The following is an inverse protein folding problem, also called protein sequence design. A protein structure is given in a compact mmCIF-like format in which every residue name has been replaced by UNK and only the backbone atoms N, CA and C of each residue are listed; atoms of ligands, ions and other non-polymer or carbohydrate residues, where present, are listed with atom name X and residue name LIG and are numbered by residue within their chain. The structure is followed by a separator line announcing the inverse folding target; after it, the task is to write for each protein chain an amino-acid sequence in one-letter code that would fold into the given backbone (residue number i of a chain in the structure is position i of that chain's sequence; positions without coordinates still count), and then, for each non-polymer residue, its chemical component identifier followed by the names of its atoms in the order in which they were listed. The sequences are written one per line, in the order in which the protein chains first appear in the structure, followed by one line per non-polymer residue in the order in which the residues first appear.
data_IF_834191961721
#
_entry.id   IF_834191961721
#
_cell.length_a   1.000
_cell.length_b   1.000
_cell.length_c   1.000
_cell.angle_alpha   90.00
_cell.angle_beta   90.00
_cell.angle_gamma   90.00
#
_symmetry.space_group_name_H-M   'P 1'
#
loop_
_entity.id
_entity.type
_entity.pdbx_description
1 polymer ?
#
# COMPACT_ATOMS: atom_id res chain seq x y z
N UNK A 1 -17.90 5.91 -6.85
CA UNK A 1 -18.72 4.86 -6.87
C UNK A 1 -18.10 3.72 -6.17
N UNK A 2 -19.10 2.45 -5.42
CA UNK A 2 -18.96 0.83 -4.96
C UNK A 2 -18.26 -0.12 -6.03
N UNK A 3 -17.22 -1.22 -5.65
CA UNK A 3 -17.12 -1.91 -6.54
C UNK A 3 -17.54 -3.26 -5.80
N UNK A 4 -16.99 -4.46 -6.57
CA UNK A 4 -17.08 -5.77 -5.64
C UNK A 4 -15.42 -6.54 -5.33
N UNK A 5 -15.80 -6.81 -4.44
CA UNK A 5 -14.05 -8.11 -4.59
C UNK A 5 -14.41 -9.12 -3.37
N UNK A 6 -14.07 -10.02 -4.73
CA UNK A 6 -14.26 -11.59 -3.49
C UNK A 6 -12.93 -12.20 -3.92
N UNK A 7 -12.68 -13.45 -3.20
CA UNK A 7 -11.88 -14.97 -3.46
C UNK A 7 -12.48 -15.94 -3.69
N UNK A 8 -12.26 -16.50 -4.82
CA UNK A 8 -12.80 -18.08 -5.47
C UNK A 8 -11.77 -19.17 -5.51
N UNK A 9 -11.35 -20.06 -4.33
CA UNK A 9 -11.14 -21.39 -4.79
C UNK A 9 -11.69 -22.31 -5.22
N UNK A 10 -11.03 -23.04 -6.65
CA UNK A 10 -11.17 -24.12 -7.77
C UNK A 10 -10.51 -25.22 -8.02
N UNK A 11 -10.99 -26.38 -7.46
CA UNK A 11 -10.05 -27.67 -7.68
C UNK A 11 -10.63 -28.36 -8.74
N UNK A 12 -10.05 -29.07 -9.46
CA UNK A 12 -10.05 -29.99 -10.66
C UNK A 12 -9.22 -30.64 -11.20
N UNK A 13 -9.61 -31.33 -12.53
CA UNK A 13 -8.39 -31.94 -13.18
C UNK A 13 -8.26 -31.61 -14.86
N UNK A 14 -7.36 -31.41 -15.02
CA UNK A 14 -6.93 -31.36 -16.43
C UNK A 14 -6.20 -32.63 -17.41
N UNK A 15 -6.51 -32.57 -18.86
CA UNK A 15 -5.48 -33.61 -19.34
C UNK A 15 -5.06 -32.41 -20.25
N UNK A 16 -3.85 -32.99 -20.48
CA UNK A 16 -3.03 -31.94 -21.61
C UNK A 16 -2.66 -33.09 -22.72
N UNK A 17 -3.18 -32.45 -24.04
CA UNK A 17 -2.82 -33.08 -25.21
C UNK A 17 -1.19 -33.43 -25.52
N UNK A 18 -1.38 -34.85 -26.07
CA UNK A 18 -0.04 -35.23 -26.21
C UNK A 18 0.57 -35.92 -24.77
N UNK A 19 0.10 -36.08 -23.62
CA UNK A 19 0.44 -36.55 -22.82
C UNK A 19 -0.56 -37.37 -21.84
N UNK A 20 -0.42 -38.57 -21.61
CA UNK A 20 -0.75 -39.35 -20.95
C UNK A 20 -1.28 -39.58 -19.58
N UNK A 21 -2.69 -39.12 -19.21
CA UNK A 21 -3.02 -39.17 -17.64
C UNK A 21 -3.84 -37.69 -17.14
N UNK A 22 -4.51 -37.85 -16.29
CA UNK A 22 -4.95 -36.59 -15.83
C UNK A 22 -4.60 -36.31 -14.94
N UNK A 23 -3.98 -34.40 -14.75
CA UNK A 23 -3.36 -34.08 -13.80
C UNK A 23 -4.40 -33.20 -13.07
N UNK A 24 -4.42 -32.94 -11.76
CA UNK A 24 -5.25 -32.29 -10.49
C UNK A 24 -4.49 -30.49 -11.20
N UNK A 25 -5.71 -29.89 -10.94
CA UNK A 25 -5.61 -28.10 -11.12
C UNK A 25 -6.19 -27.63 -9.91
N UNK A 26 -5.84 -26.42 -9.57
CA UNK A 26 -5.88 -25.90 -8.84
C UNK A 26 -6.04 -24.39 -8.71
N UNK A 27 -6.95 -23.54 -8.75
CA UNK A 27 -6.94 -21.99 -9.20
C UNK A 27 -7.60 -21.59 -7.59
N UNK A 28 -6.40 -20.23 -7.01
CA UNK A 28 -7.06 -19.57 -5.99
C UNK A 28 -7.01 -18.31 -6.59
N UNK A 29 -8.03 -17.59 -6.63
CA UNK A 29 -7.92 -16.67 -7.63
C UNK A 29 -9.21 -15.02 -6.82
N UNK A 30 -8.83 -13.81 -7.05
CA UNK A 30 -9.21 -12.95 -6.33
C UNK A 30 -9.92 -12.06 -7.55
N UNK A 31 -11.09 -11.90 -7.55
CA UNK A 31 -11.82 -11.18 -8.77
C UNK A 31 -12.39 -9.48 -8.08
N UNK A 32 -11.90 -8.78 -8.95
CA UNK A 32 -12.32 -7.07 -8.40
C UNK A 32 -12.97 -6.65 -9.93
N UNK A 33 -14.12 -6.38 -9.52
CA UNK A 33 -15.45 -5.58 -10.20
C UNK A 33 -15.42 -4.07 -9.61
N UNK A 34 -15.51 -3.54 -11.31
CA UNK A 34 -15.73 -1.95 -10.94
C UNK A 34 -17.01 -1.36 -10.27
N UNK A 35 -17.71 -2.43 -10.25
CA UNK A 35 -19.45 -2.10 -10.09
C UNK A 35 -19.56 -3.19 -8.66
N UNK A 36 -21.08 -2.90 -8.04
CA UNK A 36 -21.05 -4.15 -7.06
C UNK A 36 -22.26 -4.97 -8.17
N UNK A 37 -21.69 -6.18 -7.89
CA UNK A 37 -22.18 -7.49 -8.89
C UNK A 37 -23.35 -7.86 -8.22
N UNK A 38 -24.85 -7.27 -9.59
CA UNK A 38 -26.05 -7.46 -9.57
C UNK A 38 -26.11 -8.72 -10.75
N UNK A 39 -27.12 -9.06 -9.77
CA UNK A 39 -27.42 -10.86 -10.23
C UNK A 39 -27.77 -10.59 -11.95
N UNK A 40 -28.81 -9.52 -12.20
CA UNK A 40 -29.44 -9.20 -13.30
C UNK A 40 -28.52 -8.26 -14.42
N UNK A 41 -27.57 -7.91 -14.28
CA UNK A 41 -26.53 -7.45 -15.05
C UNK A 41 -25.51 -7.99 -15.34
N UNK A 42 -25.04 -7.81 -16.78
CA UNK A 42 -22.94 -8.02 -17.05
C UNK A 42 -22.48 -7.06 -16.40
N UNK A 43 -21.44 -8.08 -15.45
CA UNK A 43 -20.57 -7.05 -14.73
C UNK A 43 -19.15 -7.41 -14.82
N UNK A 44 -18.15 -7.21 -15.48
CA UNK A 44 -16.30 -7.53 -15.65
C UNK A 44 -15.96 -7.10 -14.24
N UNK A 45 -14.80 -8.47 -14.12
CA UNK A 45 -13.96 -8.20 -13.21
C UNK A 45 -12.49 -8.61 -13.34
N UNK A 46 -11.84 -8.00 -13.20
CA UNK A 46 -10.11 -8.18 -13.31
C UNK A 46 -10.20 -9.88 -12.17
N UNK A 47 -9.45 -11.00 -12.97
CA UNK A 47 -8.81 -11.70 -12.11
C UNK A 47 -7.10 -11.54 -12.13
N UNK A 48 -7.13 -12.12 -10.72
CA UNK A 48 -5.91 -12.38 -10.45
C UNK A 48 -5.10 -12.96 -9.11
N UNK A 49 -3.95 -14.06 -9.01
CA UNK A 49 -4.11 -15.55 -8.40
C UNK A 49 -2.97 -16.44 -8.47
N UNK A 50 -3.48 -17.60 -8.12
CA UNK A 50 -2.11 -18.66 -8.24
C UNK A 50 -2.96 -19.39 -9.25
N UNK A 51 -2.17 -19.94 -9.82
CA UNK A 51 -2.84 -21.34 -10.79
C UNK A 51 -1.55 -22.34 -10.46
N UNK A 52 -2.36 -23.43 -10.34
CA UNK A 52 -1.47 -24.70 -10.03
C UNK A 52 -1.91 -26.10 -10.87
N UNK A 53 -0.64 -26.54 -11.49
CA UNK A 53 -1.34 -28.13 -12.25
C UNK A 53 -0.13 -28.88 -11.71
N UNK A 54 -0.52 -29.96 -11.50
CA UNK A 54 0.49 -31.10 -10.46
C UNK A 54 1.90 -31.69 -11.50
N UNK A 55 2.71 -31.17 -10.87
CA UNK A 55 4.13 -31.23 -11.84
C UNK A 55 4.16 -30.25 -13.34
N UNK A 56 3.41 -29.51 -13.63
CA UNK A 56 3.52 -28.71 -14.41
C UNK A 56 3.35 -27.04 -14.63
N UNK A 57 2.83 -26.58 -13.42
CA UNK A 57 2.52 -24.98 -12.91
C UNK A 57 2.59 -24.65 -11.68
N UNK A 58 3.31 -24.05 -11.16
CA UNK A 58 2.94 -23.53 -9.89
C UNK A 58 3.25 -21.69 -10.11
N UNK A 59 2.13 -21.25 -10.69
CA UNK A 59 2.64 -19.56 -11.19
C UNK A 59 1.71 -18.67 -9.93
N UNK A 60 2.11 -17.79 -8.91
CA UNK A 60 1.56 -17.41 -8.47
C UNK A 60 0.92 -15.92 -8.65
N UNK A 61 1.46 -15.39 -10.14
CA UNK A 61 0.79 -14.46 -11.32
C UNK A 61 -0.13 -14.61 -12.36
N UNK A 62 -0.75 -15.24 -11.95
CA UNK A 62 -1.96 -15.48 -12.45
C UNK A 62 -2.75 -14.46 -13.12
N UNK A 63 -3.55 -13.94 -13.91
CA UNK A 63 -4.16 -12.91 -14.36
C UNK A 63 -5.03 -13.18 -15.66
N UNK A 64 -6.48 -12.54 -15.38
CA UNK A 64 -7.14 -12.80 -16.78
C UNK A 64 -8.78 -11.89 -16.17
N UNK A 65 -9.28 -12.30 -16.93
CA UNK A 65 -10.42 -11.58 -16.71
C UNK A 65 -12.10 -12.86 -16.55
N UNK A 66 -12.98 -11.99 -15.58
CA UNK A 66 -13.95 -12.73 -15.25
C UNK A 66 -15.61 -12.15 -15.62
N UNK A 67 -16.63 -12.68 -16.44
CA UNK A 67 -17.60 -12.02 -17.01
C UNK A 67 -18.76 -12.65 -16.26
N UNK A 68 -19.22 -11.78 -15.16
CA UNK A 68 -20.40 -12.43 -14.71
C UNK A 68 -21.86 -11.92 -15.16
N UNK A 69 -22.93 -13.17 -15.99
CA UNK A 69 -23.70 -12.53 -16.47
C UNK A 69 -24.96 -14.06 -16.72
N UNK A 70 -25.32 -14.24 -15.18
CA UNK A 70 -26.07 -15.08 -14.78
C UNK A 70 -27.74 -15.01 -14.90
N UNK A 71 -28.34 -13.94 -14.75
CA UNK A 71 -29.49 -13.73 -16.03
C UNK A 71 -29.41 -13.44 -16.88
N UNK A 72 -28.57 -12.19 -17.34
CA UNK A 72 -28.61 -12.13 -19.23
C UNK A 72 -28.26 -13.09 -20.01
N UNK A 73 -27.36 -13.52 -19.15
CA UNK A 73 -26.20 -14.59 -20.86
C UNK A 73 -26.28 -16.27 -19.92
N UNK A 74 -27.39 -15.99 -18.42
CA UNK A 74 -26.88 -17.39 -18.41
C UNK A 74 -25.35 -17.85 -18.24
N UNK A 75 -24.75 -17.13 -18.27
CA UNK A 75 -22.82 -17.74 -18.49
C UNK A 75 -22.22 -16.70 -17.05
N UNK A 76 -20.93 -17.41 -16.92
CA UNK A 76 -19.85 -17.04 -16.25
C UNK A 76 -18.88 -17.13 -16.77
N UNK A 77 -17.99 -16.55 -17.42
CA UNK A 77 -16.87 -17.00 -18.48
C UNK A 77 -15.55 -16.56 -17.45
N UNK A 78 -14.67 -17.30 -17.83
CA UNK A 78 -13.51 -16.86 -17.02
C UNK A 78 -12.41 -16.91 -18.33
N UNK A 79 -11.48 -15.95 -18.54
CA UNK A 79 -10.23 -15.99 -19.27
C UNK A 79 -9.11 -15.72 -18.53
N UNK A 80 -8.70 -16.43 -18.30
CA UNK A 80 -7.04 -16.53 -17.60
C UNK A 80 -5.53 -16.88 -17.90
N UNK A 81 -4.80 -16.11 -17.77
CA UNK A 81 -3.06 -16.27 -18.26
C UNK A 81 -2.33 -16.90 -17.26
N UNK A 82 -1.19 -17.59 -17.10
CA UNK A 82 -0.48 -18.04 -16.45
C UNK A 82 0.32 -18.64 -17.48
N UNK A 83 1.58 -19.33 -16.17
CA UNK A 83 2.64 -19.37 -16.60
C UNK A 83 3.20 -21.13 -16.44
N UNK A 84 3.31 -21.91 -17.66
CA UNK A 84 3.63 -23.33 -17.39
C UNK A 84 4.74 -24.05 -17.61
N UNK A 85 5.79 -24.22 -17.26
CA UNK A 85 7.50 -24.71 -17.83
C UNK A 85 7.85 -24.01 -18.53
N UNK A 86 7.40 -22.36 -17.80
CA UNK A 86 7.99 -21.40 -18.98
C UNK A 86 7.39 -20.84 -20.29
N UNK A 87 6.44 -21.57 -20.19
CA UNK A 87 5.16 -21.44 -21.55
C UNK A 87 4.18 -20.32 -20.66
N UNK A 88 3.06 -19.38 -21.83
CA UNK A 88 2.53 -18.93 -21.27
C UNK A 88 1.03 -19.47 -21.53
N UNK A 89 0.11 -20.21 -20.97
CA UNK A 89 -1.06 -20.74 -21.22
C UNK A 89 -2.00 -19.22 -20.95
N UNK A 90 -3.07 -19.86 -22.22
CA UNK A 90 -4.92 -19.18 -21.35
C UNK A 90 -5.80 -20.48 -21.72
N UNK A 91 -6.31 -20.52 -20.17
CA UNK A 91 -7.42 -20.90 -19.68
C UNK A 91 -8.51 -20.21 -20.27
N UNK A 92 -9.59 -21.30 -21.26
CA UNK A 92 -11.05 -20.08 -21.02
C UNK A 92 -12.22 -21.40 -21.14
N UNK A 93 -13.05 -20.72 -20.06
CA UNK A 93 -14.03 -21.36 -20.12
C UNK A 93 -15.06 -20.45 -19.26
N UNK A 94 -16.62 -21.57 -19.39
CA UNK A 94 -17.52 -20.92 -18.65
C UNK A 94 -18.34 -21.87 -17.64
N UNK A 95 -19.13 -21.36 -16.95
CA UNK A 95 -20.23 -22.03 -16.08
C UNK A 95 -21.61 -21.56 -16.70
N UNK A 96 -22.34 -22.72 -17.01
CA UNK A 96 -23.51 -22.25 -17.94
C UNK A 96 -24.56 -22.18 -16.72
N UNK A 97 -25.26 -21.06 -15.86
CA UNK A 97 -26.06 -20.77 -15.22
C UNK A 97 -27.71 -21.19 -15.68
N UNK A 98 -28.09 -22.09 -14.74
CA UNK A 98 -29.21 -22.89 -14.90
C UNK A 98 -30.20 -23.01 -13.43
N UNK A 99 -31.43 -22.32 -13.68
CA UNK A 99 -32.32 -22.26 -12.41
C UNK A 99 -32.76 -24.12 -12.26
N UNK A 100 -32.82 -24.86 -13.29
CA UNK A 100 -33.21 -26.13 -13.09
C UNK A 100 -31.55 -27.13 -12.16
N UNK A 101 -30.44 -26.46 -12.10
CA UNK A 101 -29.53 -27.16 -11.11
C UNK A 101 -28.52 -25.90 -10.86
N UNK A 102 -29.29 -25.32 -10.06
CA UNK A 102 -28.70 -24.04 -8.91
C UNK A 102 -27.13 -24.09 -8.66
N UNK A 103 -27.20 -25.15 -7.76
CA UNK A 103 -26.12 -25.43 -7.38
C UNK A 103 -24.30 -26.29 -8.52
N UNK A 104 -25.26 -27.12 -9.19
CA UNK A 104 -24.05 -27.69 -10.05
C UNK A 104 -23.81 -26.22 -11.56
N UNK A 105 -24.33 -26.21 -11.87
CA UNK A 105 -24.62 -24.77 -12.58
C UNK A 105 -23.96 -23.80 -12.27
N UNK A 106 -23.79 -23.44 -11.15
CA UNK A 106 -23.19 -22.41 -10.32
C UNK A 106 -21.51 -22.59 -9.68
N UNK A 107 -21.47 -24.00 -9.82
CA UNK A 107 -20.02 -24.69 -9.43
C UNK A 107 -19.04 -25.23 -10.00
N UNK A 108 -19.53 -26.32 -11.49
CA UNK A 108 -18.89 -26.83 -12.24
C UNK A 108 -18.23 -25.60 -13.68
N UNK A 109 -17.34 -25.75 -13.50
CA UNK A 109 -16.50 -24.65 -14.95
C UNK A 109 -15.59 -25.85 -15.56
N UNK A 110 -16.03 -26.33 -16.65
CA UNK A 110 -15.71 -26.94 -18.01
C UNK A 110 -14.22 -25.41 -18.82
N UNK A 111 -13.32 -25.91 -19.17
CA UNK A 111 -12.49 -24.90 -19.61
C UNK A 111 -11.38 -25.86 -20.70
N UNK A 112 -10.89 -25.47 -21.21
CA UNK A 112 -9.68 -25.47 -22.59
C UNK A 112 -8.64 -24.75 -22.30
N UNK A 113 -7.23 -24.94 -22.50
CA UNK A 113 -6.12 -24.52 -22.49
C UNK A 113 -5.73 -24.04 -23.77
N UNK A 114 -4.88 -23.11 -24.00
CA UNK A 114 -4.12 -22.37 -25.30
C UNK A 114 -2.81 -22.46 -25.11
N UNK A 115 -1.77 -22.77 -25.89
CA UNK A 115 -0.89 -21.75 -26.13
C UNK A 115 -0.57 -21.23 -27.26
N UNK A 116 -0.79 -20.28 -27.22
CA UNK A 116 -0.49 -19.13 -28.99
C UNK A 116 -2.28 -19.16 -29.38
N UNK A 117 -2.69 -19.30 -29.32
CA UNK A 117 -4.63 -20.28 -29.72
C UNK A 117 -4.53 -21.64 -30.02
N UNK A 118 -3.30 -22.33 -30.21
CA UNK A 118 -3.14 -24.00 -30.36
C UNK A 118 -4.25 -24.21 -28.93
N UNK A 119 -4.85 -25.35 -29.20
CA UNK A 119 -5.42 -26.08 -28.05
C UNK A 119 -4.31 -26.55 -27.96
N UNK A 120 -4.27 -27.01 -26.07
CA UNK A 120 -2.89 -27.82 -25.54
C UNK A 120 -3.89 -28.37 -24.70
N UNK A 121 -5.19 -28.79 -24.11
CA UNK A 121 -5.70 -29.80 -23.49
C UNK A 121 -7.28 -29.02 -22.84
N UNK A 122 -8.15 -29.70 -21.90
CA UNK A 122 -9.17 -29.70 -21.65
C UNK A 122 -8.97 -30.14 -20.51
N UNK A 123 -10.60 -29.85 -19.12
CA UNK A 123 -10.56 -29.51 -17.68
C UNK A 123 -12.13 -29.68 -17.41
N UNK A 124 -11.80 -29.67 -16.14
CA UNK A 124 -13.49 -28.94 -15.84
C UNK A 124 -12.69 -29.31 -13.89
N UNK A 125 -12.94 -27.44 -13.70
CA UNK A 125 -12.81 -26.80 -12.24
C UNK A 125 -14.43 -26.78 -11.86
N UNK A 126 -14.02 -27.37 -10.13
CA UNK A 126 -14.86 -27.31 -9.48
C UNK A 126 -15.22 -26.47 -8.09
N UNK A 127 -15.69 -25.61 -7.88
CA UNK A 127 -16.57 -24.74 -6.47
C UNK A 127 -16.26 -25.49 -5.71
N UNK A 128 -15.80 -26.02 -4.45
CA UNK A 128 -16.14 -27.29 -3.47
C UNK A 128 -16.86 -26.54 -2.23
N UNK A 129 -17.79 -26.27 -2.96
CA UNK A 129 -19.31 -25.93 -1.58
C UNK A 129 -18.73 -26.17 -0.40
N UNK A 130 -18.65 -27.77 0.08
CA UNK A 130 -18.52 -27.96 1.21
C UNK A 130 -17.36 -27.21 2.63
N UNK A 131 -16.28 -27.09 1.86
CA UNK A 131 -15.01 -26.06 2.56
C UNK A 131 -15.01 -24.85 1.86
N UNK A 132 -15.39 -24.45 0.69
CA UNK A 132 -15.17 -22.89 -0.22
C UNK A 132 -16.28 -22.08 0.71
N UNK A 133 -17.56 -22.59 0.20
CA UNK A 133 -18.75 -21.56 0.46
C UNK A 133 -18.29 -20.61 1.75
N UNK A 134 -18.16 -21.05 2.74
CA UNK A 134 -18.16 -20.00 3.77
C UNK A 134 -16.95 -18.71 3.60
N UNK A 135 -15.99 -19.30 3.70
CA UNK A 135 -14.58 -18.30 3.18
C UNK A 135 -14.54 -17.56 1.78
N UNK A 136 -15.41 -18.24 0.67
CA UNK A 136 -16.00 -16.94 -0.21
C UNK A 136 -16.72 -16.11 -0.11
N UNK A 137 -17.99 -16.87 0.62
CA UNK A 137 -19.37 -15.84 1.42
C UNK A 137 -18.44 -14.46 1.84
N UNK A 138 -17.55 -14.94 3.28
CA UNK A 138 -16.84 -14.41 3.78
C UNK A 138 -15.71 -13.27 2.91
N UNK A 139 -15.18 -13.88 2.18
CA UNK A 139 -14.27 -12.66 0.93
C UNK A 139 -14.83 -11.81 0.23
N UNK A 140 -16.37 -11.52 0.47
CA UNK A 140 -17.02 -10.46 -0.38
C UNK A 140 -16.77 -8.88 0.42
N UNK A 141 -16.39 -8.01 -0.29
CA UNK A 141 -16.65 -7.13 -0.31
C UNK A 141 -16.69 -5.69 -1.01
N UNK A 142 -16.88 -4.83 -0.29
CA UNK A 142 -18.03 -3.35 -1.32
C UNK A 142 -16.83 -2.34 -1.32
N UNK A 143 -16.05 -2.51 -1.30
CA UNK A 143 -14.73 -0.89 -1.49
C UNK A 143 -15.68 0.36 -1.66
N UNK A 144 -15.56 1.29 -1.52
CA UNK A 144 -15.99 2.68 -2.24
C UNK A 144 -14.16 2.72 -2.73
N UNK A 145 -14.68 3.01 -4.09
CA UNK A 145 -13.37 3.65 -5.33
C UNK A 145 -13.21 4.86 -4.63
N UNK A 146 -12.24 4.89 -4.48
CA UNK A 146 -11.47 6.53 -4.33
C UNK A 146 -10.00 6.35 -5.57
N UNK A 147 -10.11 7.14 -6.45
CA UNK A 147 -9.24 7.45 -7.35
C UNK A 147 -8.02 7.95 -5.89
N UNK A 148 -7.13 7.24 -6.38
CA UNK A 148 -5.62 8.14 -5.76
C UNK A 148 -5.34 9.40 -6.34
N UNK A 149 -5.26 9.36 -7.33
CA UNK A 149 -4.79 10.42 -7.83
C UNK A 149 -6.14 12.32 -7.38
N UNK A 150 -7.06 11.77 -7.04
CA UNK A 150 -7.79 12.95 -5.86
C UNK A 150 -7.40 13.33 -4.42
N UNK A 151 -6.25 12.11 -4.21
CA UNK A 151 -5.60 12.85 -2.92
C UNK A 151 -4.14 13.02 -3.26
N UNK A 152 -4.06 13.91 -4.49
CA UNK A 152 -2.77 14.31 -5.03
C UNK A 152 -3.21 15.88 -5.25
N UNK A 153 -3.99 15.95 -5.60
CA UNK A 153 -4.38 17.68 -5.42
C UNK A 153 -4.49 18.01 -3.92
N UNK A 154 -3.55 19.60 -4.23
CA UNK A 154 -3.52 20.26 -3.34
C UNK A 154 -4.87 20.81 -1.98
N UNK A 155 -4.95 20.83 -0.90
CA UNK A 155 -5.52 21.02 -0.29
C UNK A 155 -5.88 22.50 0.28
N UNK A 156 -4.63 23.04 0.50
CA UNK A 156 -4.49 24.61 0.67
C UNK A 156 -5.74 25.16 0.40
N UNK A 157 -5.84 26.29 1.00
CA UNK A 157 -7.47 26.97 0.39
C UNK A 157 -7.02 28.44 0.67
N UNK A 158 -5.23 29.18 1.06
CA UNK A 158 -4.83 30.52 1.12
C UNK A 158 -4.79 30.50 2.75
N UNK A 159 -5.09 29.65 3.61
CA UNK A 159 -5.26 29.95 4.80
C UNK A 159 -3.95 30.21 5.74
N UNK A 160 -3.17 30.97 6.59
CA UNK A 160 -2.21 30.73 6.74
C UNK A 160 -2.07 30.06 8.00
N UNK A 161 -0.51 29.49 8.64
CA UNK A 161 -0.15 28.48 9.38
C UNK A 161 -0.44 27.43 8.82
N UNK A 162 -0.61 26.88 7.94
CA UNK A 162 -0.33 25.60 7.00
C UNK A 162 0.86 25.09 6.81
N UNK A 163 0.71 23.70 6.53
CA UNK A 163 1.79 22.76 5.92
C UNK A 163 1.20 21.61 5.30
N UNK A 164 1.83 21.61 4.18
CA UNK A 164 0.98 20.63 3.26
C UNK A 164 2.37 19.70 2.54
N UNK A 165 2.44 18.48 2.74
CA UNK A 165 3.47 17.67 2.48
C UNK A 165 3.26 16.78 1.05
N UNK A 166 4.03 16.71 0.12
CA UNK A 166 4.19 15.32 -0.44
C UNK A 166 5.50 14.55 -0.76
N UNK A 167 5.20 13.22 0.18
CA UNK A 167 6.84 13.13 0.12
C UNK A 167 6.37 11.05 -0.48
N UNK A 168 7.54 10.94 -0.98
CA UNK A 168 7.84 9.30 -1.38
C UNK A 168 8.79 8.64 -1.43
N UNK A 169 8.45 7.70 -0.44
CA UNK A 169 9.69 6.89 -0.34
C UNK A 169 9.72 5.42 -0.60
N UNK A 170 10.57 4.72 -1.42
CA UNK A 170 11.08 3.82 -2.44
C UNK A 170 12.63 2.91 -1.77
N UNK A 171 12.79 2.00 -2.27
CA UNK A 171 13.84 1.09 -1.89
C UNK A 171 14.09 0.14 -3.50
N UNK A 172 15.25 0.34 -4.54
CA UNK A 172 15.73 -0.14 -5.48
C UNK A 172 15.98 -1.65 -4.90
N UNK A 173 14.78 -2.49 -5.49
CA UNK A 173 15.19 -3.93 -5.08
C UNK A 173 16.64 -4.37 -6.15
N UNK A 174 17.35 -3.88 -6.78
CA UNK A 174 18.69 -4.38 -7.47
C UNK A 174 19.87 -3.69 -6.23
N UNK A 175 19.86 -2.34 -5.94
CA UNK A 175 20.99 -2.58 -5.20
C UNK A 175 20.37 -2.11 -3.31
N UNK A 176 19.42 -2.37 -2.96
CA UNK A 176 19.13 -1.41 -1.33
C UNK A 176 18.91 -0.66 -1.45
N UNK A 177 19.30 0.27 -2.31
CA UNK A 177 19.32 1.88 -1.82
C UNK A 177 17.81 2.57 -1.70
N UNK A 178 17.90 2.47 -0.59
CA UNK A 178 16.52 3.57 -0.22
C UNK A 178 16.46 5.25 -0.83
N UNK A 179 15.18 5.67 -1.56
CA UNK A 179 15.44 6.59 -1.96
C UNK A 179 13.85 7.43 -1.23
N UNK A 180 14.14 9.21 -0.91
CA UNK A 180 13.24 9.95 -0.42
C UNK A 180 12.92 11.04 -1.09
N UNK A 181 11.96 11.29 -1.74
CA UNK A 181 11.62 12.43 -2.24
C UNK A 181 10.20 13.47 -1.70
N UNK A 182 10.92 14.48 -0.76
CA UNK A 182 9.62 14.91 0.26
C UNK A 182 9.44 16.69 -0.93
N UNK A 183 8.21 16.82 -0.77
CA UNK A 183 7.72 18.09 -1.53
C UNK A 183 7.02 18.89 0.01
N UNK A 184 7.29 20.53 -0.13
CA UNK A 184 6.47 20.75 0.82
C UNK A 184 6.08 22.25 0.30
N UNK A 185 5.00 22.81 0.74
CA UNK A 185 4.04 23.83 1.02
C UNK A 185 4.11 24.32 2.27
N UNK A 186 4.83 25.64 2.60
CA UNK A 186 4.78 26.13 4.09
C UNK A 186 3.73 27.36 3.80
N UNK A 187 2.86 27.72 4.52
CA UNK A 187 1.59 29.12 4.41
C UNK A 187 2.53 29.44 5.97
N UNK A 188 2.94 31.00 6.34
CA UNK A 188 3.69 30.86 7.43
C UNK A 188 2.02 31.58 8.11
N UNK A 189 2.29 31.80 9.41
CA UNK A 189 1.13 32.33 10.61
C UNK A 189 1.20 33.89 10.25
N UNK A 190 2.26 34.57 9.87
CA UNK A 190 2.83 36.39 9.87
C UNK A 190 2.36 36.52 8.76
N UNK A 191 2.33 36.22 7.99
CA UNK A 191 1.59 36.43 6.51
C UNK A 191 2.16 36.81 5.33
N UNK A 192 3.23 36.13 6.16
CA UNK A 192 4.59 36.20 4.78
C UNK A 192 3.87 34.91 3.60
N UNK A 193 4.36 35.53 2.44
CA UNK A 193 3.51 35.01 1.34
C UNK A 193 4.15 33.31 1.57
N UNK A 194 3.02 32.13 1.14
CA UNK A 194 3.36 30.93 0.81
C UNK A 194 4.82 30.69 0.08
N UNK A 195 5.25 29.84 0.21
CA UNK A 195 6.10 28.98 0.24
C UNK A 195 6.35 27.79 -0.58
N UNK A 196 7.00 26.83 -1.02
CA UNK A 196 7.17 25.58 -2.14
C UNK A 196 8.93 24.96 -1.77
N UNK A 197 9.27 24.24 -1.24
CA UNK A 197 10.69 23.86 -0.80
C UNK A 197 10.69 22.08 -0.73
N UNK A 198 11.79 21.67 -0.78
CA UNK A 198 11.48 20.40 -0.33
C UNK A 198 13.18 19.56 -0.85
N UNK A 199 12.87 18.35 -0.32
CA UNK A 199 14.18 17.62 -0.70
C UNK A 199 14.57 16.15 -1.34
N UNK A 200 15.51 15.71 -1.84
CA UNK A 200 15.86 14.68 -2.10
C UNK A 200 16.56 13.97 -1.50
N UNK A 201 16.72 12.62 -1.00
CA UNK A 201 17.58 11.80 -1.05
C UNK A 201 17.84 10.58 -0.87
N UNK A 202 19.16 9.73 -0.96
CA UNK A 202 19.57 8.47 -1.43
C UNK A 202 20.17 7.78 0.17
N UNK A 203 19.98 6.46 0.65
CA UNK A 203 20.35 5.78 1.40
C UNK A 203 20.71 4.79 0.85
N UNK A 204 21.78 4.87 0.61
CA UNK A 204 22.91 3.43 0.21
C UNK A 204 22.92 2.72 1.19
N UNK A 205 22.31 1.02 0.71
CA UNK A 205 22.77 0.18 1.79
C UNK A 205 24.51 -0.11 2.40
N UNK A 206 24.97 0.53 1.49
CA UNK A 206 26.25 0.66 2.07
C UNK A 206 27.17 2.38 1.51
N UNK A 207 27.79 3.04 1.95
CA UNK A 207 28.48 4.02 1.76
C UNK A 207 27.37 5.59 2.16
N UNK A 208 27.45 6.59 2.13
CA UNK A 208 27.04 7.41 2.83
C UNK A 208 25.68 8.24 2.31
N UNK A 209 24.74 8.41 3.22
CA UNK A 209 23.71 8.85 2.77
C UNK A 209 23.87 10.55 2.52
N UNK A 210 23.40 10.75 1.17
CA UNK A 210 23.34 11.88 0.50
C UNK A 210 21.54 12.63 0.31
N UNK A 211 21.92 14.23 0.21
CA UNK A 211 20.64 14.71 0.25
C UNK A 211 20.94 16.11 -0.66
N UNK A 212 19.59 16.67 -0.85
CA UNK A 212 19.44 17.92 -1.45
C UNK A 212 18.42 18.75 -1.08
N UNK A 213 18.51 20.27 -0.92
CA UNK A 213 17.34 21.01 -0.72
C UNK A 213 17.10 21.89 -1.77
N UNK A 214 15.53 21.70 -2.58
CA UNK A 214 15.58 23.14 -3.47
C UNK A 214 14.20 23.76 -3.15
N UNK A 215 14.49 24.52 -3.31
CA UNK A 215 13.61 25.74 -2.89
C UNK A 215 14.59 26.71 -1.78
N UNK A 216 13.43 27.19 -0.90
CA UNK A 216 12.40 28.17 -1.38
C UNK A 216 11.79 28.75 -2.41
N UNK A 217 10.70 28.54 -2.94
CA UNK A 217 10.21 29.17 -3.88
C UNK A 217 8.74 30.05 -4.11
N UNK A 218 7.88 31.17 -4.45
CA UNK A 218 7.07 31.25 -4.50
C UNK A 218 5.66 30.05 -4.66
N UNK A 219 4.76 29.91 -4.00
CA UNK A 219 4.04 28.80 -4.18
C UNK A 219 2.79 29.22 -5.02
N UNK A 220 2.83 28.60 -6.44
CA UNK A 220 1.97 28.69 -7.44
C UNK A 220 0.55 28.88 -7.94
N UNK A 221 -0.13 27.68 -6.69
CA UNK A 221 -1.14 27.31 -6.30
C UNK A 221 -1.42 26.04 -7.56
N UNK A 222 -0.80 25.18 -8.02
CA UNK A 222 -1.17 23.97 -8.52
C UNK A 222 -2.06 23.48 -8.64
N UNK A 223 -3.07 22.54 -9.04
CA UNK A 223 -3.99 21.49 -9.57
C UNK A 223 -4.20 20.62 -9.24
N UNK A 224 -2.84 20.00 -9.97
CA UNK A 224 -3.00 18.24 -9.97
C UNK A 224 -1.77 17.57 -8.78
N UNK A 225 -1.16 18.38 -8.12
CA UNK A 225 -0.09 17.97 -7.47
C UNK A 225 0.55 19.30 -6.75
N UNK A 226 2.29 18.91 -6.42
CA UNK A 226 2.81 19.84 -5.87
C UNK A 226 3.62 19.83 -7.39
N UNK A 227 4.15 21.78 -7.58
CA UNK A 227 4.73 21.70 -8.81
C UNK A 227 5.34 23.25 -8.58
N UNK A 228 6.55 23.16 -8.95
CA UNK A 228 7.32 24.15 -9.15
C UNK A 228 8.08 24.94 -10.11
N UNK A 229 9.27 25.49 -10.35
CA UNK A 229 10.27 25.63 -11.39
C UNK A 229 11.30 24.21 -11.27
N UNK A 230 11.51 23.32 -12.01
CA UNK A 230 12.15 22.26 -12.43
C UNK A 230 11.73 20.85 -11.48
N UNK A 231 10.56 20.71 -10.46
CA UNK A 231 9.99 19.67 -9.74
C UNK A 231 8.41 19.71 -9.68
N UNK A 232 7.90 18.49 -9.97
CA UNK A 232 7.06 18.15 -9.91
C UNK A 232 6.33 17.00 -9.36
N UNK A 233 5.04 16.72 -8.17
CA UNK A 233 4.61 15.61 -7.54
C UNK A 233 3.64 15.16 -8.14
N UNK A 234 2.49 14.91 -8.92
CA UNK A 234 1.60 14.44 -9.43
C UNK A 234 1.33 12.95 -9.48
N UNK A 235 -0.21 12.60 -9.69
CA UNK A 235 -0.30 10.96 -9.55
C UNK A 235 0.04 10.41 -10.80
N UNK A 236 0.76 9.31 -10.53
CA UNK A 236 1.77 8.33 -11.18
C UNK A 236 3.17 9.26 -11.87
N UNK A 237 3.92 10.50 -11.58
CA UNK A 237 4.55 10.84 -12.09
C UNK A 237 5.03 11.96 -11.30
N UNK A 238 6.56 11.92 -11.06
CA UNK A 238 7.50 12.20 -9.74
C UNK A 238 8.97 12.59 -11.09
N UNK A 239 8.63 14.32 -11.20
CA UNK A 239 10.09 14.54 -11.92
C UNK A 239 10.54 15.62 -11.25
N UNK A 240 12.01 15.56 -11.50
CA UNK A 240 12.58 17.30 -10.85
C UNK A 240 14.09 16.76 -10.81
N UNK A 241 14.58 17.87 -10.13
CA UNK A 241 16.06 17.92 -9.93
C UNK A 241 16.54 19.54 -9.22
N UNK A 242 17.62 18.60 -8.73
CA UNK A 242 18.39 19.84 -7.08
C UNK A 242 19.79 19.41 -7.13
N UNK A 243 20.33 20.59 -7.62
CA UNK A 243 21.89 20.21 -7.19
C UNK A 243 22.45 18.96 -8.27
N UNK A 244 22.83 18.16 -7.80
CA UNK A 244 23.96 16.80 -8.56
C UNK A 244 22.41 15.70 -8.93
N UNK A 245 21.65 15.46 -8.48
CA UNK A 245 19.92 15.07 -7.99
C UNK A 245 18.93 15.27 -9.01
N UNK A 246 18.64 14.42 -10.50
CA UNK A 246 17.60 13.85 -10.80
C UNK A 246 17.09 13.04 -10.69
N UNK A 247 15.81 13.47 -11.37
CA UNK A 247 14.77 12.29 -10.96
C UNK A 247 13.47 12.20 -12.06
N UNK A 248 13.31 11.16 -12.54
CA UNK A 248 11.86 10.82 -13.36
C UNK A 248 11.75 9.70 -13.02
N UNK A 249 10.30 9.54 -12.33
CA UNK A 249 9.79 7.99 -11.93
C UNK A 249 8.29 8.02 -12.29
N UNK A 250 7.96 6.74 -12.45
CA UNK A 250 6.20 6.28 -12.81
C UNK A 250 6.08 5.64 -11.54
N UNK A 251 4.77 6.50 -10.93
CA UNK A 251 4.47 5.46 -10.18
C UNK A 251 3.24 4.79 -10.43
N UNK A 252 3.03 3.46 -10.01
CA UNK A 252 1.90 2.50 -9.84
C UNK A 252 1.28 2.45 -8.89
N UNK A 253 0.65 3.30 -8.19
CA UNK A 253 -0.05 2.59 -6.84
C UNK A 253 -1.00 0.56 -7.35
N UNK A 254 -0.73 0.01 -6.07
CA UNK A 254 -0.69 -1.18 -5.34
C UNK A 254 -2.15 -1.74 -5.05
N UNK A 255 -3.38 -0.77 -4.60
CA UNK A 255 -4.34 -0.84 -3.37
C UNK A 255 -4.63 0.53 -4.05
N UNK A 256 -6.12 0.20 -2.89
CA UNK A 256 -6.50 1.72 -2.56
C UNK A 256 -5.83 2.28 -1.55
N UNK A 257 -5.87 3.67 -1.61
CA UNK A 257 -5.51 4.80 -0.45
C UNK A 257 -6.02 4.13 0.79
N UNK A 258 -4.77 4.50 1.75
CA UNK A 258 -4.39 4.11 3.25
C UNK A 258 -4.32 5.05 3.92
N UNK A 259 -5.50 5.36 4.67
CA UNK A 259 -5.68 6.29 5.66
C UNK A 259 -5.03 5.99 7.31
N UNK A 260 -3.60 6.51 7.56
CA UNK A 260 -3.30 6.26 8.82
C UNK A 260 -3.98 6.95 9.84
N UNK A 261 -4.61 7.67 9.64
CA UNK A 261 -5.48 8.41 10.64
C UNK A 261 -6.98 8.07 10.58
N UNK A 262 -7.55 8.55 11.19
CA UNK A 262 -9.51 8.34 11.01
C UNK A 262 -10.03 9.37 9.55
N UNK A 263 -10.24 8.53 8.75
CA UNK A 263 -10.52 9.47 7.25
C UNK A 263 -11.40 10.90 7.58
N UNK A 264 -12.52 10.87 8.64
CA UNK A 264 -12.98 12.49 8.92
C UNK A 264 -11.59 13.77 9.48
N UNK A 265 -10.64 13.11 9.83
CA UNK A 265 -9.05 14.43 10.35
C UNK A 265 -8.35 14.64 9.10
N UNK A 266 -8.82 13.98 8.09
CA UNK A 266 -8.22 14.29 6.60
C UNK A 266 -9.10 15.11 5.94
N UNK A 267 -10.27 14.79 6.50
CA UNK A 267 -11.77 15.85 5.31
C UNK A 267 -11.55 16.87 5.99
N UNK A 268 -11.64 17.21 7.01
CA UNK A 268 -12.19 18.02 8.46
C UNK A 268 -10.73 18.17 8.95
N UNK A 269 -10.00 19.36 8.84
CA UNK A 269 -8.98 19.39 9.70
C UNK A 269 -8.71 19.88 10.93
N UNK A 270 -9.21 19.31 11.91
CA UNK A 270 -9.59 19.19 13.24
C UNK A 270 -7.99 18.78 13.78
N UNK A 271 -7.26 18.14 13.63
CA UNK A 271 -6.34 17.18 14.10
C UNK A 271 -5.11 18.24 13.84
N UNK A 272 -3.80 18.66 14.46
CA UNK A 272 -2.96 19.03 14.24
C UNK A 272 -1.86 19.08 12.89
N UNK A 273 -2.12 17.56 12.52
CA UNK A 273 -2.35 17.21 11.49
C UNK A 273 -2.79 15.87 11.12
N UNK A 274 -2.78 15.56 9.95
CA UNK A 274 -3.43 14.04 9.42
C UNK A 274 -2.60 13.57 8.22
N UNK A 275 -2.52 12.54 8.30
CA UNK A 275 -1.28 11.73 7.42
C UNK A 275 -2.10 10.60 6.53
N UNK A 276 -2.30 10.49 5.33
CA UNK A 276 -2.89 9.65 4.58
C UNK A 276 -1.80 9.18 3.16
N UNK A 277 -1.99 7.55 2.58
CA UNK A 277 -1.39 7.63 1.53
C UNK A 277 -2.13 7.02 0.61
N UNK A 278 -2.44 8.18 -0.12
CA UNK A 278 -2.64 8.10 -1.96
C UNK A 278 -2.41 6.55 -2.19
N UNK A 279 -1.12 6.25 -2.15
CA UNK A 279 -0.26 4.92 -2.49
C UNK A 279 0.03 4.08 -1.82
N UNK A 280 -0.49 3.89 -0.81
CA UNK A 280 0.08 2.62 0.17
C UNK A 280 0.82 1.72 -0.11
N UNK A 281 1.16 1.48 -1.76
CA UNK A 281 2.08 0.33 -1.90
C UNK A 281 1.92 0.88 -3.51
N UNK A 282 3.20 1.23 -3.70
CA UNK A 282 3.12 1.43 -5.22
C UNK A 282 5.00 0.67 -5.79
N UNK A 283 4.85 0.62 -7.02
CA UNK A 283 5.84 -0.10 -7.70
C UNK A 283 6.41 1.84 -8.59
N UNK A 284 7.95 1.74 -8.49
CA UNK A 284 8.22 3.07 -9.32
C UNK A 284 9.44 2.49 -10.31
N UNK A 285 9.24 2.87 -11.11
CA UNK A 285 10.04 2.75 -12.30
C UNK A 285 10.52 3.58 -13.04
N UNK A 286 11.90 3.60 -13.31
CA UNK A 286 12.68 4.94 -14.23
C UNK A 286 13.67 5.43 -13.92
N UNK A 287 14.46 6.37 -13.78
CA UNK A 287 15.95 6.97 -13.90
C UNK A 287 15.96 7.67 -12.39
N UNK A 288 16.63 7.28 -11.06
CA UNK A 288 17.11 8.82 -10.58
C UNK A 288 18.76 8.38 -10.08
N UNK A 289 19.40 10.01 -10.36
CA UNK A 289 20.23 10.17 -10.47
C UNK A 289 21.20 10.67 -9.60
N UNK A 290 22.15 10.48 -8.88
CA UNK A 290 22.79 11.73 -7.52
C UNK A 290 24.47 11.28 -7.97
N UNK A 291 25.04 12.62 -8.34
CA UNK A 291 26.33 12.76 -9.09
C UNK A 291 26.86 12.01 -9.89
N UNK A 292 27.78 11.28 -9.92
CA UNK A 292 28.11 10.22 -10.89
C UNK A 292 27.28 8.51 -11.06
N UNK A 293 26.28 8.65 -9.94
CA UNK A 293 25.67 7.35 -10.13
C UNK A 293 24.34 7.62 -10.22
N UNK A 294 23.14 6.71 -11.44
CA UNK A 294 22.09 6.07 -11.91
C UNK A 294 21.57 4.91 -11.42
N UNK A 295 20.42 5.13 -10.21
CA UNK A 295 19.40 4.09 -10.43
C UNK A 295 18.47 3.66 -11.49
N UNK A 296 18.87 2.87 -12.18
CA UNK A 296 17.62 2.38 -13.05
C UNK A 296 16.58 1.44 -12.49
N UNK A 297 15.64 2.10 -11.73
CA UNK A 297 14.70 1.76 -10.92
C UNK A 297 13.56 0.79 -11.76
N UNK A 298 13.39 -0.48 -11.39
CA UNK A 298 12.31 -1.13 -11.65
C UNK A 298 11.76 -2.09 -11.11
N UNK A 299 9.97 -1.79 -11.11
CA UNK A 299 9.43 -2.40 -10.17
C UNK A 299 9.87 -1.66 -8.23
N UNK A 300 10.16 -0.54 -8.07
CA UNK A 300 10.87 -0.38 -6.46
C UNK A 300 9.77 -0.31 -5.87
N UNK A 301 9.85 -0.54 -4.58
CA UNK A 301 8.89 -1.07 -3.64
C UNK A 301 8.74 0.26 -2.73
N UNK A 302 7.45 0.53 -2.28
CA UNK A 302 7.45 2.20 -1.67
C UNK A 302 6.07 2.48 -1.56
N UNK A 303 6.27 3.72 -1.46
CA UNK A 303 4.75 4.17 -0.77
C UNK A 303 5.08 6.05 -1.14
N UNK A 304 3.61 6.58 -1.64
CA UNK A 304 3.45 8.11 -1.63
C UNK A 304 2.30 8.27 -0.97
N UNK A 305 2.88 9.49 0.11
CA UNK A 305 1.90 10.13 1.45
C UNK A 305 1.74 11.41 0.86
N UNK A 306 0.61 11.66 2.24
CA UNK A 306 0.49 13.00 1.78
C UNK A 306 0.19 13.64 3.33
N UNK A 307 0.38 14.68 4.16
CA UNK A 307 0.68 15.39 5.10
C UNK A 307 -0.52 16.85 5.01
N UNK A 308 -1.08 17.01 6.49
CA UNK A 308 -2.30 18.11 5.60
C UNK A 308 -1.87 18.83 7.04
N UNK A 309 -1.46 20.00 7.62
CA UNK A 309 -1.45 20.26 9.39
C UNK A 309 -1.22 22.08 9.88
N UNK A 310 -0.82 22.00 10.52
CA UNK A 310 -0.27 23.80 11.04
C UNK A 310 1.39 23.29 11.24
N UNK A 311 1.98 22.13 11.03
CA UNK A 311 2.95 21.75 11.66
C UNK A 311 3.45 20.24 12.25
N UNK A 312 4.67 20.61 12.46
CA UNK A 312 5.00 19.27 13.16
C UNK A 312 4.77 19.15 14.61
N UNK A 313 5.01 17.42 14.88
CA UNK A 313 4.34 17.44 16.28
C UNK A 313 5.34 17.56 17.38
N UNK A 314 5.18 17.58 18.77
CA UNK A 314 6.41 17.93 19.52
C UNK A 314 7.72 16.99 19.67
N UNK A 315 6.80 15.02 19.60
CA UNK A 315 8.14 14.45 19.12
C UNK A 315 6.83 13.67 18.26
N UNK A 316 7.41 12.89 17.39
CA UNK A 316 6.87 11.93 16.51
C UNK A 316 7.90 11.03 16.20
N UNK A 317 7.68 9.56 15.59
CA UNK A 317 8.10 8.78 15.00
C UNK A 317 6.90 8.01 14.09
N UNK A 318 7.64 8.20 12.84
CA UNK A 318 6.82 7.66 11.82
C UNK A 318 7.61 6.40 11.20
N UNK A 319 6.82 4.91 10.59
CA UNK A 319 7.08 3.97 9.73
C UNK A 319 6.26 3.55 8.62
N UNK A 320 7.16 3.40 7.69
CA UNK A 320 6.50 2.67 6.68
C UNK A 320 6.96 1.38 6.65
N UNK A 321 6.56 0.22 6.29
CA UNK A 321 7.08 -1.31 6.34
C UNK A 321 6.44 -1.82 5.09
N UNK A 322 7.22 -2.48 3.70
CA UNK A 322 6.77 -3.46 2.80
C UNK A 322 6.58 -4.38 3.45
N UNK A 323 5.89 -5.46 3.91
CA UNK A 323 5.85 -6.53 4.83
C UNK A 323 5.76 -7.92 3.61
N UNK A 324 6.30 -7.50 2.32
CA UNK A 324 6.05 -8.45 1.02
C UNK A 324 4.48 -9.16 0.76
N UNK A 325 4.29 -9.92 -0.29
CA UNK A 325 3.24 -10.18 -0.42
C UNK A 325 2.14 -9.59 -0.67
N UNK A 326 2.25 -8.68 -0.62
CA UNK A 326 1.27 -7.24 -0.46
C UNK A 326 0.58 -6.61 0.87
N UNK A 327 1.35 -7.12 1.68
CA UNK A 327 1.16 -6.56 3.13
C UNK A 327 2.00 -5.37 3.33
N UNK A 328 1.97 -4.48 4.17
CA UNK A 328 2.17 -2.76 4.44
C UNK A 328 1.92 -2.47 5.88
N UNK A 329 2.57 -2.10 6.87
CA UNK A 329 2.14 -1.68 7.54
C UNK A 329 2.75 -0.19 7.69
N UNK A 330 1.63 0.81 8.40
CA UNK A 330 2.15 2.19 8.47
C UNK A 330 1.60 2.31 10.13
N UNK A 331 2.61 3.41 10.69
CA UNK A 331 2.52 3.83 11.59
C UNK A 331 3.19 5.36 11.89
N UNK A 332 2.27 5.99 12.73
CA UNK A 332 2.77 7.11 12.86
C UNK A 332 2.36 7.21 14.01
N UNK A 333 2.65 7.68 15.60
CA UNK A 333 3.23 7.97 17.00
C UNK A 333 3.73 9.26 17.13
N UNK A 334 2.53 9.97 17.82
CA UNK A 334 3.19 11.53 17.88
C UNK A 334 2.83 12.24 19.25
N UNK A 335 3.62 13.41 19.78
CA UNK A 335 2.96 14.29 21.22
C UNK A 335 2.47 15.06 20.34
N UNK A 336 1.39 16.05 20.69
CA UNK A 336 0.81 17.20 20.51
C UNK A 336 1.60 18.65 21.10
N UNK A 337 1.94 19.66 20.17
CA UNK A 337 2.66 20.81 20.53
C UNK A 337 1.62 21.60 21.36
N UNK A 338 0.39 21.49 21.89
CA UNK A 338 -0.66 21.81 23.11
C UNK A 338 0.04 21.89 24.46
N UNK A 339 0.04 23.15 25.15
CA UNK A 339 0.85 22.88 26.38
C UNK A 339 0.51 21.51 26.88
N UNK A 340 -0.95 21.39 27.17
CA UNK A 340 -1.63 20.64 28.40
C UNK A 340 -1.29 19.12 27.76
N UNK A 341 -1.05 18.75 26.65
CA UNK A 341 -1.03 18.03 25.74
C UNK A 341 0.81 17.25 25.35
N UNK A 342 1.44 18.12 25.66
CA UNK A 342 2.88 18.20 25.41
C UNK A 342 3.68 16.77 26.25
N UNK A 343 2.76 16.56 27.46
CA UNK A 343 3.42 15.43 28.78
C UNK A 343 2.39 14.33 28.46
N UNK A 344 1.72 14.09 27.78
CA UNK A 344 0.54 12.76 27.50
C UNK A 344 2.07 11.96 26.55
N UNK A 345 1.31 10.95 27.31
CA UNK A 345 2.16 9.57 26.22
C UNK A 345 1.41 9.32 24.83
N UNK A 346 2.72 9.13 23.52
CA UNK A 346 2.09 9.50 22.19
C UNK A 346 0.71 8.82 21.97
N UNK A 347 0.03 9.39 20.59
CA UNK A 347 -1.02 8.99 20.49
C UNK A 347 -0.38 8.12 19.15
N UNK A 348 -0.93 6.56 18.98
CA UNK A 348 -0.35 6.16 17.82
C UNK A 348 -1.73 5.88 17.21
N UNK A 349 -0.88 6.15 15.85
CA UNK A 349 -2.22 5.72 14.63
C UNK A 349 -1.56 4.50 13.55
N UNK A 350 -1.73 2.91 13.83
CA UNK A 350 -1.33 2.11 13.57
C UNK A 350 -2.34 1.43 12.26
N UNK A 351 -2.03 1.35 10.71
CA UNK A 351 -2.70 0.70 10.19
C UNK A 351 -1.54 -0.94 9.36
N UNK A 352 -2.25 -1.68 10.09
CA UNK A 352 -1.61 -2.80 9.16
C UNK A 352 -2.58 -3.51 8.01
N UNK A 353 -2.19 -3.51 6.59
CA UNK A 353 -3.12 -4.04 5.34
C UNK A 353 -2.40 -5.56 5.44
N UNK A 354 -3.28 -6.42 5.59
CA UNK A 354 -2.68 -7.86 5.36
C UNK A 354 -4.06 -8.52 4.78
N UNK A 355 -3.71 -9.65 3.94
CA UNK A 355 -4.50 -9.98 2.86
C UNK A 355 -5.73 -8.84 2.79
N UNK A 356 -4.88 -8.33 2.06
CA UNK A 356 -6.24 -7.13 1.36
C UNK A 356 -7.32 -6.68 2.53
N UNK A 357 -7.12 -6.95 3.76
CA UNK A 357 -7.55 -6.13 5.11
C UNK A 357 -7.26 -5.58 5.80
N UNK A 358 -7.30 -4.01 6.37
CA UNK A 358 -6.50 -3.45 6.99
C UNK A 358 -6.77 -3.34 8.65
N UNK A 359 -5.86 -3.77 9.44
CA UNK A 359 -5.83 -4.04 10.73
C UNK A 359 -5.72 -2.64 11.51
N UNK A 360 -6.15 -2.24 12.51
CA UNK A 360 -7.65 -2.55 13.01
C UNK A 360 -8.52 -1.79 12.04
N UNK A 361 -9.25 -2.19 11.90
CA UNK A 361 -10.63 -2.20 10.97
C UNK A 361 -10.67 -0.42 11.52
N UNK A 362 -10.61 0.19 11.99
CA UNK A 362 -11.16 1.89 12.19
C UNK A 362 -9.39 2.51 12.73
N UNK A 363 -9.64 3.57 12.60
CA UNK A 363 -7.74 4.14 12.83
C UNK A 363 -7.84 4.67 14.08
N UNK A 364 -9.35 4.99 14.59
CA UNK A 364 -9.21 5.46 15.62
C UNK A 364 -8.72 4.53 16.89
N UNK A 365 -8.89 2.65 16.71
CA UNK A 365 -8.65 1.76 17.70
C UNK A 365 -7.75 1.93 18.18
N UNK A 366 -6.60 2.39 17.74
CA UNK A 366 -5.28 2.74 17.49
C UNK A 366 -4.95 3.36 18.72
N UNK A 367 -5.47 4.71 18.10
CA UNK A 367 -5.35 6.14 18.99
C UNK A 367 -5.87 6.01 20.47
N UNK A 368 -7.57 5.86 20.10
CA UNK A 368 -8.04 6.14 21.23
C UNK A 368 -8.96 4.53 22.12
N UNK A 369 -8.30 3.47 22.01
CA UNK A 369 -9.15 2.68 21.97
C UNK A 369 -10.49 1.97 21.78
N UNK A 370 -10.71 0.90 22.07
CA UNK A 370 -12.45 0.54 22.18
C UNK A 370 -12.81 0.42 23.56
N UNK A 371 -12.01 0.16 24.33
CA UNK A 371 -12.36 -0.10 25.97
C UNK A 371 -10.99 0.34 26.89
N UNK A 372 -10.99 1.77 26.16
CA UNK A 372 -10.11 2.23 26.82
C UNK A 372 -8.62 2.98 26.07
N UNK A 373 -8.19 4.24 27.21
CA UNK A 373 -6.64 4.61 26.81
C UNK A 373 -5.55 3.62 27.03
N UNK A 374 -4.23 3.44 25.93
CA UNK A 374 -2.94 2.93 26.58
C UNK A 374 -2.65 1.73 26.10
N UNK A 375 -3.78 1.08 24.89
CA UNK A 375 -3.75 -0.04 24.18
C UNK A 375 -2.66 -0.57 23.05
N UNK A 376 -2.58 0.99 22.94
CA UNK A 376 -1.44 1.15 21.83
C UNK A 376 -0.33 2.43 22.63
N UNK A 377 0.77 1.54 22.38
CA UNK A 377 2.26 2.78 23.28
C UNK A 377 3.02 2.93 22.05
N UNK A 378 3.45 3.76 21.75
CA UNK A 378 5.01 4.09 21.67
C UNK A 378 6.19 4.17 22.59
N UNK A 379 7.13 3.62 22.25
CA UNK A 379 8.57 4.59 23.10
C UNK A 379 9.65 5.28 22.36
N UNK A 380 9.17 6.49 22.22
CA UNK A 380 9.85 7.54 21.17
C UNK A 380 11.14 7.85 21.68
N UNK A 381 12.43 7.29 20.54
CA UNK A 381 13.93 7.40 20.36
C UNK A 381 14.33 6.99 19.56
N UNK A 382 15.69 7.05 19.93
CA UNK A 382 17.06 6.72 18.57
C UNK A 382 18.01 6.14 19.18
N UNK A 383 18.97 4.96 18.56
CA UNK A 383 18.46 4.60 17.40
C UNK A 383 17.52 3.92 17.53
N UNK A 384 17.18 3.60 18.74
CA UNK A 384 15.63 2.15 18.70
C UNK A 384 14.13 2.83 19.29
N UNK A 385 13.63 2.82 18.41
CA UNK A 385 12.64 2.93 18.62
C UNK A 385 11.03 2.21 18.90
N UNK A 386 9.81 2.02 19.60
CA UNK A 386 9.38 0.83 19.95
C UNK A 386 7.20 0.81 19.63
N UNK A 387 6.58 0.41 19.07
CA UNK A 387 5.30 0.32 18.89
C UNK A 387 4.99 -1.46 19.47
N UNK A 388 3.74 -0.88 20.73
CA UNK A 388 2.88 -2.20 21.23
C UNK A 388 1.96 -1.85 20.68
N UNK A 389 0.67 -2.95 20.62
CA UNK A 389 -0.88 -2.65 20.84
C UNK A 389 -1.26 -4.04 20.85
N UNK A 390 -2.87 -3.29 21.15
CA UNK A 390 -3.58 -4.86 20.87
C UNK A 390 -4.94 -3.99 20.55
N UNK A 391 -5.88 -4.98 19.84
CA UNK A 391 -7.02 -5.00 19.83
C UNK A 391 -8.17 -6.70 19.17
N UNK A 392 -8.63 -6.21 20.59
CA UNK A 392 -9.68 -7.41 20.55
C UNK A 392 -8.46 -8.97 20.85
N UNK A 393 -8.76 -9.61 19.73
CA UNK A 393 -7.95 -10.89 20.07
C UNK A 393 -6.49 -10.93 19.09
N UNK A 394 -6.19 -10.06 18.98
CA UNK A 394 -4.53 -9.35 18.09
C UNK A 394 -4.06 -8.35 19.26
N UNK A 395 -2.32 -8.63 18.75
CA UNK A 395 -1.74 -7.93 19.36
C UNK A 395 -0.35 -7.60 18.48
N UNK A 396 0.23 -6.95 18.49
CA UNK A 396 1.29 -6.32 17.91
C UNK A 396 2.79 -5.67 18.57
N UNK A 397 3.91 -6.29 18.43
CA UNK A 397 4.81 -5.49 18.93
C UNK A 397 5.74 -5.22 17.01
N UNK A 398 5.95 -4.07 16.97
CA UNK A 398 7.19 -3.28 16.17
C UNK A 398 8.15 -2.38 17.08
N UNK A 399 9.24 -3.34 16.64
CA UNK A 399 10.91 -2.47 17.19
C UNK A 399 11.66 -2.29 15.80
N UNK A 400 11.99 -0.70 15.73
CA UNK A 400 12.31 -0.22 15.04
C UNK A 400 13.65 0.38 15.54
N UNK A 401 14.96 -0.21 14.48
CA UNK A 401 16.20 0.21 14.46
C UNK A 401 16.92 1.57 13.34
N UNK A 402 17.16 2.30 13.68
CA UNK A 402 17.81 3.26 12.70
C UNK A 402 19.40 4.11 13.43
N UNK A 403 19.72 3.44 12.74
CA UNK A 403 21.48 3.19 13.15
C UNK A 403 21.85 4.98 12.58
N UNK A 404 22.62 5.35 13.32
CA UNK A 404 22.93 6.80 13.14
C UNK A 404 24.30 7.35 11.74
N UNK A 405 24.41 6.25 11.52
CA UNK A 405 24.95 6.11 9.65
C UNK A 405 24.35 5.97 8.74
N UNK A 406 23.15 5.80 8.57
CA UNK A 406 22.11 5.41 7.75
C UNK A 406 20.60 6.43 8.16
N UNK A 407 21.43 7.41 9.02
CA UNK A 407 19.76 8.57 9.26
C UNK A 407 20.19 10.18 9.04
N UNK A 408 19.40 10.54 8.22
CA UNK A 408 19.60 11.93 7.86
C UNK A 408 19.03 12.32 8.73
N UNK A 409 19.61 13.79 9.34
CA UNK A 409 19.57 14.59 10.02
C UNK A 409 18.98 15.95 9.50
N UNK A 410 17.65 16.69 9.69
CA UNK A 410 17.72 17.73 8.42
C UNK A 410 16.48 18.54 9.67
N UNK A 411 16.79 20.05 9.19
CA UNK A 411 16.18 21.13 9.88
C UNK A 411 14.60 21.18 9.19
N UNK A 412 13.41 21.87 9.76
CA UNK A 412 12.65 22.42 9.11
C UNK A 412 11.85 23.44 9.75
N UNK A 413 11.25 24.40 9.31
CA UNK A 413 10.72 25.35 9.62
C UNK A 413 9.24 24.97 9.99
N UNK A 414 8.62 24.90 10.92
CA UNK A 414 7.12 25.07 11.08
C UNK A 414 6.88 26.86 10.37
N UNK A 415 5.14 26.50 10.34
CA UNK A 415 4.29 27.54 10.20
C UNK A 415 4.11 28.81 10.40
N UNK A 416 4.58 28.45 12.18
CA UNK A 416 5.00 29.59 13.21
C UNK A 416 6.08 29.87 13.58
N UNK A 417 7.18 29.16 12.52
CA UNK A 417 8.70 30.03 12.66
C UNK A 417 9.69 29.03 13.58
N UNK A 418 8.79 27.95 14.08
CA UNK A 418 9.62 26.84 15.06
C UNK A 418 10.75 26.07 14.52
N UNK A 419 11.53 25.86 15.00
CA UNK A 419 12.37 24.57 14.47
C UNK A 419 11.67 23.48 14.80
N UNK A 420 12.15 22.03 14.10
CA UNK A 420 11.92 20.77 14.31
C UNK A 420 12.70 20.12 13.63
N UNK A 421 13.53 19.37 13.97
CA UNK A 421 14.61 18.41 13.92
C UNK A 421 13.86 17.04 13.17
N UNK A 422 14.15 16.13 11.97
CA UNK A 422 13.64 15.23 11.85
C UNK A 422 15.31 14.48 11.55
N UNK A 423 15.10 13.12 11.76
CA UNK A 423 15.96 12.28 11.53
C UNK A 423 15.51 10.75 10.87
N UNK A 424 15.70 10.92 9.35
CA UNK A 424 14.42 9.85 8.50
C UNK A 424 16.19 9.01 8.25
N UNK A 425 15.52 8.00 7.63
CA UNK A 425 16.04 6.64 7.02
C UNK A 425 15.44 5.76 6.48
N UNK A 426 15.67 5.85 5.20
CA UNK A 426 15.34 4.76 4.16
C UNK A 426 15.47 3.12 4.00
N UNK A 427 16.47 3.07 4.76
CA UNK A 427 17.51 1.93 5.06
C UNK A 427 17.53 1.18 6.70
N UNK A 428 16.15 1.39 7.65
CA UNK A 428 16.76 1.17 8.53
C UNK A 428 16.21 -0.38 8.62
N UNK A 429 16.17 -0.71 10.02
CA UNK A 429 15.77 -2.28 10.32
C UNK A 429 14.67 -2.05 11.38
N UNK A 430 13.92 -3.12 10.60
CA UNK A 430 12.36 -3.30 11.82
C UNK A 430 12.13 -4.69 11.88
N UNK A 431 11.60 -5.20 13.08
CA UNK A 431 11.47 -5.92 13.56
C UNK A 431 9.86 -6.31 13.92
N UNK A 432 8.62 -6.87 13.40
CA UNK A 432 7.39 -6.81 13.54
C UNK A 432 6.63 -8.18 13.47
N UNK A 433 5.80 -8.45 15.03
CA UNK A 433 5.49 -9.56 15.69
C UNK A 433 4.01 -9.38 15.58
N UNK A 434 3.23 -9.93 14.88
CA UNK A 434 1.44 -9.84 15.24
C UNK A 434 0.99 -11.60 15.60
N UNK A 435 0.24 -11.35 17.10
CA UNK A 435 0.10 -12.26 17.87
C UNK A 435 -1.24 -12.48 17.92
N UNK A 436 -2.06 -13.80 18.15
CA UNK A 436 -3.21 -14.07 17.96
C UNK A 436 -3.91 -14.54 19.11
N UNK A 437 -4.95 -14.12 19.90
CA UNK A 437 -5.31 -15.32 20.98
C UNK A 437 -5.94 -16.52 20.76
N UNK A 438 -5.36 -17.35 21.17
CA UNK A 438 -5.94 -18.97 21.35
C UNK A 438 -6.26 -19.39 22.46
N UNK A 439 -6.84 -19.07 23.32
CA UNK A 439 -6.47 -19.36 24.73
C UNK A 439 -4.67 -18.78 25.32
N UNK A 440 -4.64 -18.92 24.71
CA UNK A 440 -3.04 -17.58 24.65
C UNK A 440 -2.27 -16.81 23.54
N UNK A 441 -1.47 -15.95 24.03
CA UNK A 441 -1.21 -15.62 22.24
C UNK A 441 -0.18 -16.71 21.76
N UNK A 442 -0.04 -16.60 20.55
CA UNK A 442 0.32 -17.24 19.66
C UNK A 442 0.95 -16.16 18.35
N UNK A 443 2.40 -16.43 17.87
CA UNK A 443 2.12 -15.62 16.43
C UNK A 443 1.59 -15.85 15.39
N UNK A 444 0.55 -14.90 14.68
CA UNK A 444 0.05 -15.20 13.78
C UNK A 444 1.10 -14.83 12.36
N UNK A 445 2.22 -13.63 12.41
CA UNK A 445 2.86 -13.61 11.59
C UNK A 445 4.14 -12.50 12.05
N UNK A 446 5.42 -13.04 11.78
CA UNK A 446 6.60 -12.29 11.97
C UNK A 446 7.25 -12.00 10.86
N UNK A 447 7.61 -10.68 10.39
CA UNK A 447 8.47 -10.08 9.63
C UNK A 447 9.70 -9.39 10.07
N UNK A 448 10.73 -9.56 9.43
CA UNK A 448 12.22 -8.93 9.63
C UNK A 448 12.35 -7.95 8.15
N UNK A 449 12.53 -6.92 8.52
CA UNK A 449 13.09 -6.00 7.82
C UNK A 449 14.32 -5.71 7.90
N UNK A 450 15.71 -6.34 6.79
CA UNK A 450 16.71 -5.35 7.09
C UNK A 450 17.51 -4.61 5.74
N UNK A 451 17.23 -3.28 6.51
CA UNK A 451 17.70 -2.09 5.60
C UNK A 451 16.48 -1.57 5.00
N UNK A 452 15.39 -2.18 4.77
CA UNK A 452 13.99 -1.93 3.76
C UNK A 452 12.94 -1.10 4.70
N UNK A 453 13.07 -1.13 5.77
CA UNK A 453 12.23 -0.15 6.65
C UNK A 453 12.41 1.40 6.61
N UNK A 454 11.51 2.22 6.45
CA UNK A 454 11.32 3.36 5.77
C UNK A 454 10.88 4.44 7.09
N UNK A 455 11.72 5.02 8.06
CA UNK A 455 11.38 5.29 9.40
C UNK A 455 11.85 6.71 9.45
N UNK A 456 11.23 7.24 10.94
CA UNK A 456 11.49 8.69 10.72
C UNK A 456 11.42 8.93 12.44
N UNK A 457 12.08 9.99 12.85
CA UNK A 457 12.08 10.40 14.34
C UNK A 457 12.20 11.51 14.05
N UNK A 458 11.35 12.52 15.27
CA UNK A 458 11.74 14.12 15.25
C UNK A 458 11.22 14.38 16.60
N UNK A 459 11.78 16.17 16.43
CA UNK A 459 11.01 16.60 17.79
C UNK A 459 11.32 17.65 17.43
N UNK A 460 10.60 18.75 18.55
CA UNK A 460 10.11 20.40 17.77
C UNK A 460 10.73 21.01 18.98
#
# INVERSE_FOLDING_TARGET
MRGTVFTETMLGTVRLDGEPGVRRIRLDLRATADRVLLPHRTTQARLTGRARIAGRADDPSAEGELEVSPIARRRIRYRLTFTADGRRLTLDGWKSVTPRRPVASMTVLPFTLYEDDARVGEGVLRFPVATGLLPFLLGFRFPRREDPAEHMVPRWNGAPGRTEVWYTTLTDPASGTGVWLHHELVAPTDGSEPFAHGWAAVFPREGEVRHTRFGPVPWTRPTDGFSTEGVTCTAGQLTGSAGDFRWKLTERPQGPPLFTFPRWSWRRPLLPAAQMLPAARATYDGEFSYGETTLNLRGAAGASARIYGHGNAHRWTWLHADLGDGDVLEIVAAVSTRPALRRLPPLVFLRLRRDGRTWPRRAERSAIGRLGLGRFRAAIGLPTWTVTGRTALRRIRVEVDQPEDRTLTLEYRDPDGARAVCRNSESADARVVLERWWGHWRPEATWVLDGTAHAEAGER
#
